data_IF_554907020081
#
_entry.id   IF_554907020081
#
_cell.length_a   1.000
_cell.length_b   1.000
_cell.length_c   1.000
_cell.angle_alpha   90.00
_cell.angle_beta   90.00
_cell.angle_gamma   90.00
#
_symmetry.space_group_name_H-M   'P 1'
#
loop_
_entity.id
_entity.type
_entity.pdbx_description
1 polymer ?
#
# COMPACT_ATOMS: atom_id res chain seq x y z
N UNK A 1 -43.48 21.49 -1.07
CA UNK A 1 -43.35 20.25 0.14
C UNK A 1 -42.48 19.00 -0.26
N UNK A 2 -41.49 18.76 -0.14
CA UNK A 2 -41.15 17.31 0.18
C UNK A 2 -39.88 17.60 1.54
N UNK A 3 -40.53 17.11 2.73
CA UNK A 3 -39.83 17.11 3.72
C UNK A 3 -38.63 16.36 4.11
N UNK A 4 -37.64 16.91 4.25
CA UNK A 4 -36.06 16.34 4.19
C UNK A 4 -36.28 16.19 5.83
N UNK A 5 -36.54 14.64 5.75
CA UNK A 5 -36.17 13.97 6.75
C UNK A 5 -34.89 13.85 7.19
N UNK A 6 -34.47 14.79 8.81
CA UNK A 6 -33.49 14.89 9.40
C UNK A 6 -33.02 13.69 10.08
N UNK A 7 -31.99 12.81 9.53
CA UNK A 7 -31.23 11.78 10.22
C UNK A 7 -29.95 12.20 10.32
N UNK A 8 -29.43 12.07 11.37
CA UNK A 8 -28.49 12.59 11.20
C UNK A 8 -27.34 11.03 11.26
N UNK A 9 -26.22 11.38 10.51
CA UNK A 9 -25.34 10.63 10.01
C UNK A 9 -24.05 10.64 10.97
N UNK A 10 -23.31 9.50 11.02
CA UNK A 10 -22.33 9.39 11.61
C UNK A 10 -21.33 9.18 10.84
N UNK A 11 -20.39 9.39 10.07
CA UNK A 11 -19.11 9.12 8.87
C UNK A 11 -18.30 8.75 10.27
N UNK A 12 -17.87 8.07 10.59
CA UNK A 12 -16.23 7.19 11.40
C UNK A 12 -15.17 7.16 10.39
N UNK A 13 -15.02 8.40 10.03
CA UNK A 13 -13.37 7.59 9.46
C UNK A 13 -12.40 7.04 9.99
N UNK A 14 -11.63 6.09 9.62
CA UNK A 14 -10.34 5.20 10.33
C UNK A 14 -9.62 6.81 11.54
N UNK A 15 -9.56 7.95 11.14
CA UNK A 15 -9.32 8.88 11.81
C UNK A 15 -9.91 9.16 13.16
N UNK A 16 -11.22 9.01 13.70
CA UNK A 16 -12.07 8.90 14.45
C UNK A 16 -11.19 7.63 15.27
N UNK A 17 -10.73 6.24 14.52
CA UNK A 17 -10.44 5.94 15.85
C UNK A 17 -8.39 5.59 15.44
N UNK A 18 -8.71 6.51 14.94
CA UNK A 18 -6.88 7.04 15.08
C UNK A 18 -6.65 8.44 15.50
N UNK A 19 -7.40 9.22 16.10
CA UNK A 19 -7.53 10.78 15.84
C UNK A 19 -6.27 10.67 17.17
N UNK A 20 -5.34 11.55 16.42
CA UNK A 20 -4.05 11.75 16.56
C UNK A 20 -3.97 12.86 18.07
N UNK A 21 -5.03 12.89 18.94
CA UNK A 21 -4.57 13.63 20.23
C UNK A 21 -4.28 12.82 21.59
N UNK A 22 -2.99 13.46 21.71
CA UNK A 22 -2.30 12.63 22.71
C UNK A 22 -3.05 12.59 23.94
N UNK A 23 -4.45 12.55 24.49
CA UNK A 23 -4.98 13.15 25.57
C UNK A 23 -6.05 12.09 25.91
N UNK A 24 -6.68 11.44 24.75
CA UNK A 24 -7.66 9.82 25.03
C UNK A 24 -7.15 8.46 25.05
N UNK A 25 -7.19 7.98 26.10
CA UNK A 25 -6.42 6.59 26.20
C UNK A 25 -7.53 6.08 25.21
N UNK A 26 -7.26 4.75 24.55
CA UNK A 26 -8.25 4.00 23.59
C UNK A 26 -9.48 3.13 24.26
N UNK A 27 -10.14 4.38 25.46
CA UNK A 27 -11.44 4.13 26.04
C UNK A 27 -12.63 4.85 25.28
N UNK A 28 -12.19 5.53 24.30
CA UNK A 28 -13.51 5.88 23.01
C UNK A 28 -13.67 4.60 22.39
N UNK A 29 -13.98 3.58 23.62
CA UNK A 29 -14.34 2.04 22.59
C UNK A 29 -15.31 2.17 21.33
N UNK A 30 -14.88 1.24 21.05
CA UNK A 30 -15.79 0.73 19.80
C UNK A 30 -17.49 0.54 20.43
N UNK A 31 -17.25 0.34 22.07
CA UNK A 31 -18.59 0.37 22.58
C UNK A 31 -19.09 1.63 23.13
N UNK A 32 -18.54 2.35 23.02
CA UNK A 32 -19.06 3.69 23.54
C UNK A 32 -19.98 4.39 21.96
N UNK A 33 -19.24 4.32 21.01
CA UNK A 33 -19.17 4.68 19.30
C UNK A 33 -20.98 3.82 19.57
N UNK A 34 -20.97 2.50 19.26
CA UNK A 34 -22.05 1.96 19.34
C UNK A 34 -23.33 2.54 20.15
N UNK A 35 -22.99 2.62 21.54
CA UNK A 35 -23.87 2.97 22.38
C UNK A 35 -24.19 4.47 21.88
N UNK A 36 -24.07 5.15 21.63
CA UNK A 36 -23.80 6.53 21.73
C UNK A 36 -24.79 6.59 19.85
N UNK A 37 -25.00 5.58 19.24
CA UNK A 37 -25.28 4.90 18.20
C UNK A 37 -26.97 5.36 18.10
N UNK A 38 -28.30 5.88 17.27
CA UNK A 38 -29.08 5.53 17.14
C UNK A 38 -30.10 4.07 16.61
N UNK A 39 -30.52 3.78 16.86
CA UNK A 39 -31.58 2.55 16.26
C UNK A 39 -31.32 3.01 14.58
N UNK A 40 -31.45 2.05 13.80
CA UNK A 40 -31.76 2.60 12.52
C UNK A 40 -30.29 3.25 11.63
N UNK A 41 -29.54 3.78 12.35
CA UNK A 41 -28.56 4.38 11.40
C UNK A 41 -27.57 3.79 11.41
N UNK A 42 -26.76 4.20 10.01
CA UNK A 42 -25.42 3.50 9.26
C UNK A 42 -24.23 4.23 9.92
N UNK A 43 -23.37 2.89 10.35
CA UNK A 43 -21.99 3.53 10.58
C UNK A 43 -20.84 3.00 9.02
N UNK A 44 -20.81 4.12 8.60
CA UNK A 44 -19.54 4.55 7.42
C UNK A 44 -18.28 4.37 8.02
N UNK A 45 -17.49 2.88 7.01
CA UNK A 45 -16.06 2.69 7.67
C UNK A 45 -14.82 3.43 6.50
N UNK A 46 -14.14 3.42 6.83
CA UNK A 46 -12.77 3.62 5.46
C UNK A 46 -11.98 2.88 5.36
N UNK A 47 -12.10 1.71 6.30
CA UNK A 47 -11.29 0.64 6.59
C UNK A 47 -11.97 -0.42 7.33
N UNK A 48 -11.91 -1.82 6.84
CA UNK A 48 -12.55 -2.68 7.26
C UNK A 48 -11.69 -3.05 8.79
N UNK A 49 -10.36 -2.84 8.96
CA UNK A 49 -9.82 -3.09 10.45
C UNK A 49 -10.32 -3.29 11.65
N UNK A 50 -11.53 -2.49 12.07
CA UNK A 50 -12.56 -3.02 12.81
C UNK A 50 -13.32 -4.30 12.93
N UNK A 51 -13.82 -4.41 11.72
CA UNK A 51 -14.32 -5.90 11.40
C UNK A 51 -12.94 -6.64 11.92
N UNK A 52 -11.89 -7.26 11.23
CA UNK A 52 -10.93 -8.11 11.82
C UNK A 52 -10.56 -7.68 13.47
N UNK A 53 -10.73 -7.02 14.03
CA UNK A 53 -10.39 -6.76 15.74
C UNK A 53 -11.43 -7.59 15.82
N UNK A 54 -12.72 -7.30 15.92
CA UNK A 54 -13.89 -7.51 16.46
C UNK A 54 -13.77 -9.52 16.58
N UNK A 55 -13.68 -9.95 15.16
CA UNK A 55 -13.41 -11.22 14.47
C UNK A 55 -12.18 -11.97 15.39
N UNK A 56 -11.67 -10.96 15.82
CA UNK A 56 -10.12 -11.46 16.84
C UNK A 56 -10.66 -11.39 17.74
N UNK A 57 -11.67 -11.11 18.66
CA UNK A 57 -12.10 -11.18 20.18
C UNK A 57 -13.45 -11.57 20.37
N UNK A 58 -14.04 -12.21 18.98
CA UNK A 58 -15.44 -12.85 19.20
C UNK A 58 -16.55 -11.66 19.20
N UNK A 59 -16.43 -10.12 19.03
CA UNK A 59 -17.10 -9.17 18.92
C UNK A 59 -18.19 -9.16 17.64
N UNK A 60 -18.94 -9.07 17.62
CA UNK A 60 -19.74 -7.86 16.59
C UNK A 60 -20.33 -6.90 16.46
N UNK A 61 -21.04 -6.67 15.67
CA UNK A 61 -21.73 -4.85 15.50
C UNK A 61 -23.05 -5.25 15.56
N UNK A 62 -23.75 -4.20 15.93
CA UNK A 62 -25.18 -4.21 16.57
C UNK A 62 -25.83 -4.66 15.61
N UNK A 63 -27.00 -5.11 15.73
CA UNK A 63 -27.56 -5.57 14.72
C UNK A 63 -28.87 -5.24 14.21
N UNK A 64 -29.07 -3.54 15.44
CA UNK A 64 -30.32 -2.78 14.72
C UNK A 64 -29.12 -1.52 13.61
N UNK A 65 -28.39 -1.35 13.46
CA UNK A 65 -27.55 -0.64 11.99
C UNK A 65 -26.98 -1.00 11.36
N UNK A 66 -26.89 0.20 9.95
CA UNK A 66 -25.98 -0.75 9.03
C UNK A 66 -24.64 -0.51 9.14
N UNK A 67 -24.25 -1.09 8.20
CA UNK A 67 -22.38 -1.01 8.23
C UNK A 67 -22.21 -0.99 6.74
N UNK A 68 -21.74 0.13 6.84
CA UNK A 68 -20.90 0.30 5.34
C UNK A 68 -19.47 0.86 5.18
N UNK A 69 -19.17 0.17 4.01
CA UNK A 69 -17.57 1.00 3.76
C UNK A 69 -17.51 1.65 2.47
N UNK A 70 -16.66 2.24 2.44
CA UNK A 70 -16.26 3.41 1.55
C UNK A 70 -14.65 3.40 1.75
N UNK A 71 -13.85 2.79 1.08
CA UNK A 71 -12.09 2.56 0.78
C UNK A 71 -11.49 3.59 -0.16
N UNK A 72 -10.56 4.81 -0.02
CA UNK A 72 -10.12 5.32 -1.00
C UNK A 72 -9.09 4.17 -1.10
N UNK A 73 -8.35 4.16 -2.36
CA UNK A 73 -7.45 3.04 -2.89
C UNK A 73 -6.22 4.53 -2.91
N UNK A 74 -5.78 5.27 -1.97
CA UNK A 74 -4.72 6.15 -2.12
C UNK A 74 -5.24 6.79 -0.49
N UNK A 75 -3.76 7.75 0.21
CA UNK A 75 -3.17 8.17 1.36
C UNK A 75 -4.74 9.70 1.68
N UNK A 76 -4.66 10.15 2.50
CA UNK A 76 -5.65 11.56 2.47
C UNK A 76 -5.35 12.54 2.14
N UNK A 77 -3.91 13.08 1.96
CA UNK A 77 -3.45 13.81 0.94
C UNK A 77 -3.96 14.13 -0.64
N UNK A 78 -3.95 12.90 -0.95
CA UNK A 78 -3.95 12.06 -2.68
C UNK A 78 -5.26 12.53 -2.90
N UNK A 79 -6.14 12.51 -1.89
CA UNK A 79 -7.90 12.01 -2.25
C UNK A 79 -8.54 13.76 -2.28
N UNK A 80 -7.94 14.14 -1.32
CA UNK A 80 -8.36 16.14 -1.57
C UNK A 80 -7.34 16.87 -2.52
N UNK A 81 -6.51 16.31 -2.79
CA UNK A 81 -5.52 17.08 -4.05
C UNK A 81 -6.17 16.69 -5.61
N UNK A 82 -6.51 15.41 -5.83
CA UNK A 82 -6.96 15.12 -6.99
C UNK A 82 -8.61 15.48 -7.04
N UNK A 83 -9.37 15.28 -5.87
CA UNK A 83 -10.89 15.90 -6.02
C UNK A 83 -10.78 17.75 -5.80
N UNK A 84 -9.76 18.42 -5.69
CA UNK A 84 -9.60 19.86 -5.97
C UNK A 84 -9.46 19.82 -7.76
N UNK A 85 -8.34 19.25 -8.01
CA UNK A 85 -7.91 18.92 -9.77
C UNK A 85 -9.49 18.74 -10.65
N UNK A 86 -10.21 17.23 -9.90
CA UNK A 86 -11.65 17.62 -10.88
C UNK A 86 -12.14 18.11 -10.59
N UNK A 87 -12.06 19.32 -10.04
CA UNK A 87 -12.87 21.18 -10.80
C UNK A 87 -12.55 21.12 -12.31
N UNK A 88 -11.56 21.27 -12.55
CA UNK A 88 -10.90 21.15 -13.73
C UNK A 88 -10.69 20.27 -14.91
N UNK A 89 -10.38 18.84 -14.05
CA UNK A 89 -10.13 17.64 -14.96
C UNK A 89 -10.91 17.02 -14.74
N UNK A 90 -12.33 16.40 -15.70
CA UNK A 90 -12.90 15.52 -15.49
C UNK A 90 -12.84 13.87 -15.84
N UNK A 91 -12.88 13.34 -14.17
CA UNK A 91 -12.26 11.85 -13.88
C UNK A 91 -11.08 12.50 -12.78
N UNK A 92 -10.50 13.34 -12.17
CA UNK A 92 -9.37 13.61 -11.72
C UNK A 92 -10.02 12.69 -9.89
N UNK A 93 -9.75 11.96 -9.70
CA UNK A 93 -9.99 11.55 -7.85
C UNK A 93 -9.30 9.95 -7.88
N UNK A 94 -9.55 9.64 -6.93
CA UNK A 94 -8.37 8.37 -6.18
C UNK A 94 -10.16 7.43 -6.40
N UNK A 95 -9.47 6.20 -6.76
CA UNK A 95 -10.54 5.20 -6.87
C UNK A 95 -10.99 4.78 -5.59
N UNK A 96 -12.17 4.01 -5.18
CA UNK A 96 -12.98 3.76 -3.95
C UNK A 96 -13.15 2.33 -4.23
N UNK A 97 -13.09 1.35 -3.19
CA UNK A 97 -13.73 0.22 -2.85
C UNK A 97 -15.32 0.72 -1.92
N UNK A 98 -15.93 -0.42 -2.31
CA UNK A 98 -17.61 -0.06 -0.97
C UNK A 98 -17.62 -1.37 -0.88
N UNK A 99 -17.76 -1.34 0.44
CA UNK A 99 -18.46 -2.57 0.77
C UNK A 99 -20.21 -2.44 2.04
N UNK A 100 -20.71 -3.62 1.40
CA UNK A 100 -22.40 -3.10 2.59
C UNK A 100 -22.16 -4.68 3.39
N UNK A 101 -22.20 -4.60 4.74
CA UNK A 101 -22.11 -5.44 5.76
C UNK A 101 -22.83 -6.20 6.02
N UNK A 102 -24.01 -5.47 6.63
CA UNK A 102 -25.06 -5.08 7.26
C UNK A 102 -26.11 -4.10 6.37
N UNK A 103 -26.90 -4.51 6.20
CA UNK A 103 -28.28 -3.46 5.95
C UNK A 103 -29.22 -3.35 6.39
N UNK A 104 -30.28 -2.83 7.52
CA UNK A 104 -31.38 -3.28 8.15
C UNK A 104 -32.16 -2.54 7.55
N UNK A 105 -32.71 -1.40 6.47
CA UNK A 105 -33.20 -0.70 5.84
C UNK A 105 -33.98 -0.66 4.41
N UNK A 106 -32.61 -1.10 3.64
CA UNK A 106 -32.10 -1.25 2.26
C UNK A 106 -31.97 0.01 1.74
N UNK A 107 -30.70 1.15 2.87
CA UNK A 107 -30.14 1.77 2.12
C UNK A 107 -29.08 2.14 1.99
N UNK A 108 -27.91 0.88 2.38
CA UNK A 108 -26.91 0.98 2.52
C UNK A 108 -26.34 1.28 1.05
N UNK A 109 -26.82 0.58 0.60
CA UNK A 109 -25.86 0.61 -1.08
C UNK A 109 -25.99 2.11 -1.59
N UNK A 110 -27.04 2.65 -1.54
CA UNK A 110 -26.86 3.78 -2.40
C UNK A 110 -26.61 4.64 -1.57
N UNK A 111 -26.30 4.85 0.00
CA UNK A 111 -25.40 5.33 0.41
C UNK A 111 -23.72 5.14 0.33
N UNK A 112 -23.30 4.03 0.19
CA UNK A 112 -21.90 3.58 0.13
C UNK A 112 -21.67 4.27 -1.46
N UNK A 113 -22.42 3.57 -2.31
CA UNK A 113 -22.29 4.44 -4.26
C UNK A 113 -22.07 5.87 -3.56
N UNK A 114 -22.92 6.70 -3.33
CA UNK A 114 -23.45 8.11 -3.12
C UNK A 114 -22.37 9.14 -1.96
N UNK A 115 -22.06 8.37 -0.81
CA UNK A 115 -20.52 8.92 -0.20
C UNK A 115 -19.46 8.60 -1.71
N UNK A 116 -18.64 7.41 -2.00
CA UNK A 116 -18.05 7.47 -2.74
C UNK A 116 -17.65 8.26 -4.18
N UNK A 117 -19.08 8.85 -4.16
CA UNK A 117 -18.95 10.12 -5.65
C UNK A 117 -19.32 11.06 -4.83
N UNK A 118 -19.55 11.47 -3.77
CA UNK A 118 -19.46 12.98 -3.11
C UNK A 118 -17.75 13.06 -2.50
N UNK A 119 -17.08 11.74 -2.64
CA UNK A 119 -15.35 11.94 -2.32
C UNK A 119 -14.80 12.35 -3.94
N UNK A 120 -15.60 12.32 -5.09
CA UNK A 120 -14.76 11.90 -6.29
C UNK A 120 -14.22 11.06 -6.76
N UNK A 121 -14.57 9.71 -6.39
CA UNK A 121 -13.78 8.62 -6.71
C UNK A 121 -14.56 8.33 -8.40
N UNK A 122 -13.37 8.35 -9.13
CA UNK A 122 -13.62 8.14 -10.80
C UNK A 122 -13.86 7.06 -11.32
N UNK A 123 -13.54 5.87 -10.31
CA UNK A 123 -14.61 4.49 -10.28
C UNK A 123 -14.36 3.93 -8.70
N UNK A 124 -15.39 3.07 -8.56
CA UNK A 124 -15.73 2.51 -7.47
C UNK A 124 -16.46 0.41 -7.68
N UNK A 125 -15.59 0.43 -6.98
CA UNK A 125 -16.20 -1.46 -7.15
C UNK A 125 -16.16 -2.10 -5.66
N UNK A 126 -16.94 -2.73 -5.47
CA UNK A 126 -17.76 -3.47 -4.74
C UNK A 126 -16.56 -4.46 -4.02
N UNK A 127 -16.51 -4.79 -2.63
CA UNK A 127 -15.98 -5.59 -2.19
C UNK A 127 -16.22 -6.16 -0.99
N UNK A 128 -16.14 -6.92 0.36
CA UNK A 128 -16.61 -6.65 1.36
C UNK A 128 -15.45 -6.10 2.73
N UNK A 129 -15.74 -6.02 3.54
CA UNK A 129 -14.95 -5.91 4.86
C UNK A 129 -13.68 -6.55 5.03
N UNK A 130 -14.09 -7.87 4.99
CA UNK A 130 -12.97 -9.15 4.90
C UNK A 130 -11.90 -8.68 3.93
N UNK A 131 -12.53 -8.79 2.59
CA UNK A 131 -11.12 -8.92 1.51
C UNK A 131 -10.51 -7.46 1.74
N UNK A 132 -11.19 -6.63 1.93
CA UNK A 132 -10.54 -4.87 1.91
C UNK A 132 -9.45 -4.74 2.96
N UNK A 133 -10.01 -5.41 4.05
CA UNK A 133 -8.92 -5.02 5.42
C UNK A 133 -7.63 -6.16 4.67
N UNK A 134 -8.06 -7.16 4.27
CA UNK A 134 -7.17 -8.19 3.93
C UNK A 134 -6.09 -7.63 3.07
N UNK A 135 -6.58 -6.99 1.72
CA UNK A 135 -6.07 -6.80 1.00
C UNK A 135 -5.31 -5.55 0.84
N UNK A 136 -5.63 -4.41 2.35
CA UNK A 136 -5.19 -3.14 2.42
C UNK A 136 -3.91 -2.90 3.22
N UNK A 137 -3.86 -4.50 4.63
CA UNK A 137 -3.29 -3.91 5.25
C UNK A 137 -2.15 -4.80 4.70
N UNK A 138 -2.73 -6.05 4.01
CA UNK A 138 -1.40 -6.29 3.31
C UNK A 138 -0.72 -5.51 2.27
N UNK A 139 -1.29 -4.83 1.25
CA UNK A 139 -0.78 -4.10 0.25
C UNK A 139 -0.15 -2.96 0.67
N UNK A 140 -0.64 -2.09 1.95
CA UNK A 140 0.62 -1.12 2.53
C UNK A 140 2.06 -1.92 2.97
N UNK A 141 2.09 -2.89 3.37
CA UNK A 141 3.27 -3.85 3.82
C UNK A 141 4.07 -4.81 2.89
N UNK A 142 3.33 -4.80 1.39
CA UNK A 142 3.41 -5.09 0.10
C UNK A 142 4.34 -3.81 -0.41
N UNK A 143 3.72 -3.78 -2.13
CA UNK A 143 4.66 -2.99 -2.76
C UNK A 143 4.28 -1.82 -2.70
N UNK A 144 2.98 -1.24 -2.26
CA UNK A 144 2.55 0.29 -1.62
C UNK A 144 3.76 1.10 -1.11
N UNK A 145 4.29 -0.04 0.23
CA UNK A 145 4.88 1.21 0.79
C UNK A 145 6.10 0.28 1.71
N UNK A 146 6.13 -1.04 2.39
CA UNK A 146 7.19 -1.64 2.81
C UNK A 146 7.75 -2.29 1.97
N UNK A 147 7.85 -3.16 1.32
CA UNK A 147 8.27 -3.50 0.05
C UNK A 147 9.12 -2.64 -1.06
N UNK A 148 8.67 -1.78 -1.61
CA UNK A 148 9.42 -0.80 -2.14
C UNK A 148 9.93 -0.16 -1.84
N UNK A 149 10.59 0.87 0.28
CA UNK A 149 10.81 0.72 0.78
C UNK A 149 12.08 -0.73 0.93
N UNK A 150 12.24 -1.26 1.18
CA UNK A 150 12.78 -2.48 1.24
C UNK A 150 13.76 -2.67 0.26
N UNK A 151 13.21 -2.59 -0.83
CA UNK A 151 13.75 -3.29 -2.44
C UNK A 151 15.30 -1.77 -2.76
N UNK A 152 14.57 -0.33 -2.38
CA UNK A 152 15.17 1.23 -2.78
C UNK A 152 16.40 0.69 -1.54
N UNK A 153 16.26 0.92 -0.35
CA UNK A 153 17.41 0.54 0.86
C UNK A 153 18.24 -0.54 0.14
N UNK A 154 17.79 -1.96 -0.41
CA UNK A 154 18.78 -3.03 -0.81
C UNK A 154 19.11 -2.75 -2.22
N UNK A 155 18.71 -2.03 -2.70
CA UNK A 155 19.38 -1.64 -4.43
C UNK A 155 20.27 -0.70 -4.08
N UNK A 156 20.19 0.24 -3.36
CA UNK A 156 21.54 1.47 -3.33
C UNK A 156 22.01 0.87 -2.76
N UNK A 157 22.32 0.26 -1.81
CA UNK A 157 23.50 -0.80 -0.93
C UNK A 157 24.02 -1.20 -1.75
N UNK A 158 23.31 -2.33 -2.98
CA UNK A 158 23.95 -3.32 -3.60
C UNK A 158 24.94 -2.31 -5.02
N UNK A 159 24.36 -1.58 -5.09
CA UNK A 159 24.68 -0.25 -6.18
C UNK A 159 26.20 -0.08 -5.82
N UNK A 160 26.15 0.68 -4.33
CA UNK A 160 27.35 1.17 -3.91
C UNK A 160 28.81 0.60 -3.26
N UNK A 161 28.09 -0.85 -2.90
CA UNK A 161 29.14 -2.11 -3.06
C UNK A 161 29.44 -2.38 -4.14
N UNK A 162 29.10 -2.00 -5.31
CA UNK A 162 30.06 -2.28 -6.52
C UNK A 162 30.98 -1.25 -7.33
N UNK A 163 30.62 -0.03 -6.26
CA UNK A 163 31.46 1.14 -6.87
C UNK A 163 30.73 2.15 -7.00
N UNK A 164 29.41 1.88 -7.70
CA UNK A 164 28.47 3.07 -8.27
C UNK A 164 28.40 4.47 -7.03
N UNK A 165 28.99 5.42 -7.39
CA UNK A 165 28.72 6.81 -6.38
C UNK A 165 27.50 6.67 -6.10
N UNK A 166 27.01 7.64 -4.73
CA UNK A 166 26.05 7.43 -3.96
C UNK A 166 24.84 8.62 -4.82
N UNK A 167 25.29 9.14 -5.54
CA UNK A 167 23.89 10.18 -6.35
C UNK A 167 23.18 9.20 -7.83
N UNK A 168 24.40 8.31 -8.45
CA UNK A 168 23.94 7.91 -9.13
C UNK A 168 23.25 6.04 -8.52
N UNK A 169 23.33 5.88 -7.59
CA UNK A 169 22.66 4.28 -6.52
C UNK A 169 21.66 5.10 -6.43
N UNK A 170 21.54 6.22 -6.07
CA UNK A 170 19.98 6.73 -5.97
C UNK A 170 19.07 6.97 -7.04
N UNK A 171 19.74 7.31 -7.79
CA UNK A 171 18.73 7.35 -8.74
C UNK A 171 18.40 6.25 -9.85
N UNK A 172 19.58 5.33 -9.74
CA UNK A 172 19.08 3.58 -10.55
C UNK A 172 18.08 2.98 -9.44
N UNK A 173 18.35 3.38 -8.28
CA UNK A 173 17.37 2.51 -7.00
C UNK A 173 15.99 3.59 -6.73
N UNK A 174 15.78 4.43 -6.21
CA UNK A 174 14.55 5.39 -6.13
C UNK A 174 14.01 6.15 -7.19
N UNK A 175 15.06 6.84 -8.28
CA UNK A 175 14.44 7.68 -9.18
C UNK A 175 13.80 6.69 -10.32
N UNK A 176 14.56 5.90 -10.07
CA UNK A 176 14.05 5.40 -11.40
C UNK A 176 12.17 4.40 -11.48
N UNK A 177 12.47 4.19 -10.27
CA UNK A 177 10.97 3.63 -9.79
C UNK A 177 10.04 4.49 -9.88
N UNK A 178 10.37 5.46 -9.06
CA UNK A 178 8.89 6.42 -8.61
C UNK A 178 9.19 7.59 -9.88
N UNK A 179 10.04 7.68 -10.70
CA UNK A 179 10.02 8.29 -12.18
C UNK A 179 9.57 7.47 -13.64
N UNK A 180 9.93 7.71 -14.43
CA UNK A 180 9.73 6.48 -15.53
C UNK A 180 9.27 4.96 -15.52
N UNK A 181 9.47 4.24 -14.22
CA UNK A 181 8.82 3.00 -14.36
C UNK A 181 7.60 3.23 -13.92
N UNK A 182 7.33 3.97 -12.77
CA UNK A 182 5.79 4.07 -12.28
C UNK A 182 5.31 5.07 -13.95
N UNK A 183 5.89 5.84 -14.33
CA UNK A 183 4.69 6.64 -15.35
C UNK A 183 4.76 5.74 -16.51
N UNK A 184 5.55 4.88 -17.15
CA UNK A 184 5.19 3.97 -17.76
C UNK A 184 3.97 2.21 -17.41
N UNK A 185 3.95 2.14 -16.00
CA UNK A 185 2.71 1.54 -15.65
C UNK A 185 1.82 2.08 -15.92
N UNK A 186 1.42 2.99 -15.17
CA UNK A 186 0.14 4.40 -14.75
C UNK A 186 -0.17 4.26 -16.66
N UNK A 187 0.99 4.75 -17.62
CA UNK A 187 0.71 4.92 -18.39
C UNK A 187 -0.17 4.01 -19.66
N UNK A 188 0.76 2.84 -19.75
CA UNK A 188 0.92 1.40 -20.51
C UNK A 188 1.22 0.31 -20.17
N UNK A 189 1.14 0.06 -19.18
CA UNK A 189 0.80 -1.19 -18.05
C UNK A 189 2.26 -1.72 -17.92
N UNK A 190 2.20 -2.76 -16.52
CA UNK A 190 3.71 -3.73 -16.83
C UNK A 190 4.71 -4.05 -17.49
N UNK A 191 4.18 -4.47 -18.77
CA UNK A 191 4.25 -5.06 -19.94
C UNK A 191 5.36 -4.06 -20.71
N UNK A 192 4.75 -2.96 -20.83
CA UNK A 192 5.58 -1.53 -21.56
C UNK A 192 6.84 -1.36 -21.05
N UNK A 193 7.26 -1.57 -19.56
CA UNK A 193 8.40 -1.38 -19.18
C UNK A 193 9.50 -2.49 -19.63
N UNK A 194 9.02 -3.64 -19.67
CA UNK A 194 10.10 -4.68 -21.21
C UNK A 194 10.44 -4.42 -22.15
N UNK A 195 8.93 -4.31 -22.92
CA UNK A 195 9.11 -3.86 -24.10
C UNK A 195 10.06 -2.69 -24.87
N UNK A 196 9.78 -1.59 -24.01
CA UNK A 196 10.67 -0.20 -24.16
C UNK A 196 12.30 -0.67 -24.23
N UNK A 197 12.81 -1.66 -23.33
CA UNK A 197 14.65 -1.97 -22.89
C UNK A 197 14.88 -1.99 -23.86
N UNK A 198 16.09 -1.80 -24.14
CA UNK A 198 17.04 -2.52 -25.34
C UNK A 198 17.37 -3.93 -25.13
N UNK A 199 17.45 -4.62 -26.08
CA UNK A 199 17.72 -5.88 -26.37
C UNK A 199 18.84 -6.67 -24.78
N UNK A 200 19.75 -5.78 -25.12
CA UNK A 200 20.82 -6.01 -23.74
C UNK A 200 20.30 -6.25 -22.24
N UNK A 201 19.49 -5.02 -22.13
CA UNK A 201 18.84 -4.73 -20.88
C UNK A 201 17.68 -5.68 -20.40
N UNK A 202 16.75 -5.89 -21.56
CA UNK A 202 15.87 -7.06 -21.24
C UNK A 202 16.55 -8.44 -20.64
N UNK A 203 17.81 -8.90 -21.01
CA UNK A 203 18.44 -10.23 -20.24
C UNK A 203 18.55 -9.81 -18.69
N UNK A 204 18.79 -8.44 -18.76
CA UNK A 204 19.67 -7.79 -16.94
C UNK A 204 18.18 -7.94 -16.20
N UNK A 205 17.13 -7.71 -16.98
CA UNK A 205 15.37 -7.35 -16.62
C UNK A 205 14.64 -8.96 -15.89
N UNK A 206 14.95 -9.68 -16.92
CA UNK A 206 14.51 -11.01 -17.19
C UNK A 206 15.48 -11.57 -15.53
N UNK A 207 16.86 -11.89 -15.56
CA UNK A 207 17.18 -12.42 -14.94
C UNK A 207 17.00 -11.84 -13.40
N UNK A 208 16.68 -10.43 -12.64
CA UNK A 208 16.72 -9.87 -11.99
C UNK A 208 15.18 -10.12 -11.51
N UNK A 209 14.46 -10.08 -12.19
CA UNK A 209 12.48 -10.65 -11.99
C UNK A 209 13.32 -12.12 -11.37
N UNK A 210 13.49 -13.02 -12.37
CA UNK A 210 13.51 -14.39 -11.87
C UNK A 210 13.94 -14.32 -10.43
N UNK A 211 14.87 -14.22 -10.18
CA UNK A 211 15.99 -13.86 -8.71
C UNK A 211 15.08 -13.09 -7.40
N UNK A 212 14.30 -12.89 -7.93
CA UNK A 212 13.54 -11.35 -6.83
C UNK A 212 11.98 -12.18 -6.92
N UNK A 213 11.31 -12.69 -7.56
CA UNK A 213 9.96 -13.41 -7.47
C UNK A 213 9.52 -14.14 -6.41
N UNK A 214 10.41 -15.08 -6.35
CA UNK A 214 10.06 -16.00 -4.85
C UNK A 214 10.32 -15.72 -4.07
N UNK A 215 11.61 -14.84 -3.59
CA UNK A 215 11.87 -14.26 -2.28
C UNK A 215 10.88 -13.43 -1.83
N UNK A 216 10.56 -12.41 -2.99
CA UNK A 216 9.26 -11.32 -2.58
C UNK A 216 7.78 -12.30 -2.71
N UNK A 217 7.62 -13.70 -3.15
CA UNK A 217 6.24 -14.23 -2.43
C UNK A 217 6.50 -14.56 -1.22
N UNK A 218 7.89 -15.34 -1.19
CA UNK A 218 7.80 -15.56 0.48
C UNK A 218 7.65 -14.95 1.60
N UNK A 219 8.10 -13.50 1.56
CA UNK A 219 7.87 -12.27 2.18
C UNK A 219 6.38 -11.87 2.22
N UNK A 220 5.61 -12.20 1.03
CA UNK A 220 4.07 -11.37 0.54
C UNK A 220 3.22 -12.52 1.36
N UNK A 221 3.50 -13.74 1.19
CA UNK A 221 2.67 -14.98 1.23
C UNK A 221 2.43 -14.94 3.20
N UNK A 222 3.48 -14.81 3.77
CA UNK A 222 4.14 -14.64 5.20
C UNK A 222 3.52 -13.73 5.79
N UNK A 223 3.17 -12.28 5.00
CA UNK A 223 2.52 -10.87 5.39
C UNK A 223 0.78 -11.75 5.45
N UNK A 224 0.65 -12.15 4.11
CA UNK A 224 -0.67 -11.75 3.63
C UNK A 224 -1.34 -12.92 5.23
N UNK A 225 -0.97 -14.27 5.51
CA UNK A 225 -1.53 -14.76 6.28
C UNK A 225 -1.28 -14.60 7.66
N UNK A 226 -0.75 -13.71 8.18
CA UNK A 226 -0.73 -12.66 9.24
C UNK A 226 -1.44 -12.53 9.68
N UNK A 227 -1.97 -11.09 8.22
CA UNK A 227 -3.04 -10.84 8.28
C UNK A 227 -4.36 -11.33 8.82
N UNK A 228 -4.29 -12.44 8.03
CA UNK A 228 -5.62 -13.15 7.58
C UNK A 228 -5.82 -13.59 9.23
N UNK A 229 -5.11 -14.28 9.54
CA UNK A 229 -5.11 -14.87 11.37
C UNK A 229 -5.31 -13.74 11.81
N UNK A 230 -5.59 -12.50 11.92
CA UNK A 230 -5.53 -11.44 12.98
C UNK A 230 -4.41 -11.15 13.49
N UNK A 231 -3.31 -12.00 13.46
CA UNK A 231 -2.16 -11.30 14.25
C UNK A 231 -1.27 -10.30 14.09
N UNK A 232 -1.42 -9.90 12.56
CA UNK A 232 -0.87 -8.35 12.46
C UNK A 232 -1.75 -7.05 12.50
N UNK A 233 -2.94 -7.08 12.53
CA UNK A 233 -4.31 -6.24 13.34
C UNK A 233 -4.24 -6.56 14.67
N UNK A 234 -3.96 -7.53 15.39
CA UNK A 234 -3.30 -7.47 17.08
C UNK A 234 -1.88 -6.62 17.53
N UNK A 235 -1.24 -7.24 16.67
CA UNK A 235 0.15 -6.61 16.54
C UNK A 235 0.33 -5.00 16.27
N UNK A 236 -0.55 -4.10 15.46
CA UNK A 236 -0.88 -2.76 15.32
C UNK A 236 -1.51 -2.38 16.62
N UNK A 237 -2.88 -2.97 17.49
CA UNK A 237 -3.50 -2.40 18.31
C UNK A 237 -2.50 -2.28 19.54
N UNK A 238 -1.03 -3.39 19.57
CA UNK A 238 -0.44 -3.31 20.75
C UNK A 238 0.59 -2.37 20.78
N UNK A 239 1.22 -1.88 19.51
CA UNK A 239 1.92 -1.31 18.76
C UNK A 239 1.66 0.61 19.33
N UNK A 240 0.27 0.62 18.94
CA UNK A 240 -0.47 1.65 19.31
C UNK A 240 -0.47 2.27 20.63
N UNK A 241 -0.77 1.27 21.70
CA UNK A 241 -0.36 1.07 22.88
C UNK A 241 0.35 1.81 23.58
N UNK A 242 1.63 1.22 22.84
CA UNK A 242 3.03 2.00 23.23
C UNK A 242 3.53 3.22 22.90
N UNK A 243 2.62 4.19 21.91
CA UNK A 243 2.92 5.34 21.33
C UNK A 243 2.82 6.38 22.40
N UNK A 244 2.30 5.88 23.51
CA UNK A 244 2.81 7.13 24.67
C UNK A 244 3.53 7.66 25.25
N UNK A 245 4.27 6.42 25.08
CA UNK A 245 5.89 5.98 25.79
C UNK A 245 7.05 6.00 24.43
N UNK A 246 6.45 5.07 23.42
CA UNK A 246 7.64 5.08 22.16
C UNK A 246 6.94 4.93 21.38
N UNK A 247 7.48 6.71 20.86
CA UNK A 247 6.45 7.22 19.11
C UNK A 247 7.27 6.59 18.07
N UNK A 248 6.58 6.25 16.77
CA UNK A 248 7.44 6.31 15.77
C UNK A 248 8.71 7.18 15.32
N UNK A 249 9.85 6.66 15.02
CA UNK A 249 10.76 7.36 14.56
C UNK A 249 10.82 7.54 13.46
N UNK A 250 11.64 8.49 12.77
CA UNK A 250 12.01 8.89 11.78
C UNK A 250 12.35 7.70 10.42
N UNK A 251 12.31 7.77 9.47
CA UNK A 251 13.20 6.54 8.50
C UNK A 251 14.01 7.18 7.32
N UNK A 252 13.86 8.59 7.46
CA UNK A 252 14.54 9.54 6.10
C UNK A 252 15.56 10.22 6.68
N UNK A 253 16.40 10.02 7.70
CA UNK A 253 17.62 10.32 8.42
C UNK A 253 18.84 9.41 7.78
N UNK A 254 18.84 8.03 7.04
CA UNK A 254 19.64 7.46 6.97
C UNK A 254 20.55 8.12 5.52
N UNK A 255 21.97 7.28 5.13
CA UNK A 255 22.57 8.19 3.85
C UNK A 255 22.07 8.34 2.57
N UNK A 256 21.33 6.79 2.82
CA UNK A 256 20.40 6.93 1.09
C UNK A 256 19.27 8.71 1.15
N UNK A 257 18.45 8.82 2.27
CA UNK A 257 17.44 9.91 2.54
C UNK A 257 18.23 11.06 2.10
N UNK A 258 19.78 11.52 2.57
CA UNK A 258 19.94 12.42 2.56
C UNK A 258 20.86 13.23 1.05
N UNK A 259 21.57 11.54 0.65
CA UNK A 259 21.73 11.25 -0.81
C UNK A 259 20.36 11.80 -1.87
N UNK A 260 19.26 11.62 -1.32
CA UNK A 260 18.23 11.85 -2.03
C UNK A 260 17.82 13.34 -2.10
N UNK A 261 17.86 13.91 -0.99
CA UNK A 261 17.52 15.42 -0.87
C UNK A 261 18.30 16.07 -1.94
N UNK A 262 20.09 15.81 -2.55
CA UNK A 262 21.49 16.56 -3.30
C UNK A 262 20.23 16.16 -4.50
N UNK A 263 20.90 14.83 -4.82
CA UNK A 263 19.77 14.79 -5.98
C UNK A 263 18.45 15.57 -6.33
N UNK A 264 17.37 15.20 -5.77
CA UNK A 264 16.38 16.43 -6.09
C UNK A 264 16.54 17.81 -6.21
N UNK A 265 17.27 17.98 -5.53
CA UNK A 265 18.15 19.25 -5.73
C UNK A 265 18.79 19.73 -7.30
N UNK A 266 19.05 18.87 -7.69
CA UNK A 266 19.91 18.86 -9.32
C UNK A 266 19.11 17.87 -10.26
N UNK A 267 17.86 17.31 -10.09
CA UNK A 267 17.23 16.57 -10.78
C UNK A 267 17.09 16.63 -11.99
N UNK A 268 17.72 15.49 -13.08
CA UNK A 268 17.56 15.98 -14.69
C UNK A 268 16.74 14.94 -15.32
N UNK A 269 17.17 14.28 -15.85
CA UNK A 269 16.61 12.99 -16.96
C UNK A 269 17.01 12.00 -15.99
N UNK A 270 15.87 10.78 -15.66
CA UNK A 270 16.12 9.99 -15.03
C UNK A 270 15.86 8.40 -16.21
N UNK A 271 16.59 7.52 -16.19
CA UNK A 271 16.79 6.68 -17.35
C UNK A 271 16.31 5.25 -16.01
N UNK A 272 15.42 4.44 -16.84
CA UNK A 272 14.75 2.72 -16.44
C UNK A 272 15.96 2.27 -16.03
N UNK A 273 16.91 2.04 -15.16
CA UNK A 273 17.41 1.10 -14.44
C UNK A 273 16.96 -0.32 -14.88
N UNK A 274 17.28 -1.56 -15.60
CA UNK A 274 16.60 -2.43 -16.08
C UNK A 274 16.90 -3.78 -15.02
N UNK A 275 17.98 -3.67 -14.03
CA UNK A 275 17.70 -4.75 -12.60
C UNK A 275 16.84 -3.91 -11.91
N UNK A 276 16.96 -2.96 -11.46
CA UNK A 276 15.63 -2.23 -10.28
C UNK A 276 14.20 -2.62 -10.99
N UNK A 277 13.88 -2.65 -12.32
CA UNK A 277 12.89 -2.96 -12.87
C UNK A 277 12.57 -4.30 -12.44
N UNK A 278 13.52 -4.98 -12.54
CA UNK A 278 13.39 -6.52 -12.61
C UNK A 278 13.04 -6.51 -11.50
N UNK A 279 13.56 -6.21 -10.28
CA UNK A 279 13.30 -6.80 -9.06
C UNK A 279 11.91 -5.95 -8.46
N UNK A 280 11.35 -4.81 -9.20
CA UNK A 280 10.54 -3.92 -8.90
C UNK A 280 9.14 -4.52 -9.41
N UNK A 281 9.13 -4.91 -10.66
CA UNK A 281 8.33 -5.85 -11.08
C UNK A 281 8.04 -6.83 -11.21
N UNK A 282 9.05 -8.19 -10.64
CA UNK A 282 8.39 -9.35 -9.75
C UNK A 282 7.87 -8.99 -8.46
N UNK A 283 8.39 -7.88 -7.61
CA UNK A 283 7.75 -8.10 -6.60
C UNK A 283 6.18 -7.38 -6.15
N UNK A 284 5.95 -6.62 -7.59
CA UNK A 284 4.56 -6.54 -8.44
C UNK A 284 3.48 -7.46 -8.54
N UNK A 285 4.35 -8.60 -9.38
CA UNK A 285 3.90 -9.93 -9.72
C UNK A 285 3.42 -10.62 -8.75
N UNK A 286 4.51 -10.70 -7.79
CA UNK A 286 4.00 -11.84 -6.77
C UNK A 286 2.93 -11.42 -5.48
N UNK A 287 3.31 -9.97 -5.52
CA UNK A 287 2.30 -9.37 -4.95
C UNK A 287 0.33 -9.75 -5.23
N UNK A 288 0.36 -9.50 -6.85
CA UNK A 288 -0.83 -9.82 -8.12
C UNK A 288 -1.22 -11.22 -7.44
N UNK A 289 -0.39 -12.39 -7.45
CA UNK A 289 -0.35 -13.57 -7.62
C UNK A 289 -0.39 -13.94 -6.10
N UNK A 290 -0.46 -13.43 -5.04
CA UNK A 290 -0.99 -13.85 -3.62
C UNK A 290 -2.48 -13.64 -3.65
N UNK A 291 -3.02 -12.50 -4.21
CA UNK A 291 -4.40 -11.85 -3.92
C UNK A 291 -5.31 -12.73 -4.97
N UNK A 292 -4.44 -13.13 -5.96
CA UNK A 292 -5.16 -14.21 -6.95
C UNK A 292 -5.09 -15.68 -6.09
N UNK A 293 -4.13 -15.87 -5.69
CA UNK A 293 -4.39 -17.04 -4.98
C UNK A 293 -6.09 -17.34 -3.76
N UNK A 294 -5.26 -16.00 -3.17
CA UNK A 294 -6.36 -15.71 -1.96
C UNK A 294 -7.82 -15.66 -2.40
N UNK A 295 -8.05 -15.27 -3.63
CA UNK A 295 -9.51 -15.29 -3.91
C UNK A 295 -9.73 -14.07 -4.06
N UNK A 296 -9.03 -12.96 -3.93
CA UNK A 296 -9.60 -11.32 -4.54
C UNK A 296 -9.82 -10.72 -5.88
N UNK A 297 -10.79 -10.21 -6.10
CA UNK A 297 -11.40 -9.74 -7.49
C UNK A 297 -10.37 -8.79 -8.10
N UNK A 298 -10.43 -8.92 -8.76
CA UNK A 298 -9.23 -8.25 -9.80
C UNK A 298 -8.90 -6.39 -9.91
N UNK A 299 -10.48 -5.87 -9.51
CA UNK A 299 -10.54 -4.49 -9.58
C UNK A 299 -9.89 -3.80 -8.18
N UNK A 300 -10.06 -5.05 -6.76
CA UNK A 300 -9.36 -4.97 -5.97
C UNK A 300 -7.73 -5.00 -6.16
N UNK A 301 -7.31 -6.31 -6.24
CA UNK A 301 -5.92 -6.68 -6.95
C UNK A 301 -5.14 -5.45 -7.73
N UNK A 302 -5.62 -5.10 -8.47
CA UNK A 302 -5.25 -4.27 -9.71
C UNK A 302 -5.31 -2.40 -8.78
N UNK A 303 -5.69 -2.27 -7.80
CA UNK A 303 -5.54 -1.05 -7.68
C UNK A 303 -5.03 -1.23 -6.16
N UNK A 304 -5.15 -2.08 -5.40
CA UNK A 304 -4.27 -2.65 -4.42
C UNK A 304 -2.49 -2.55 -4.39
N UNK A 305 -2.11 -3.54 -5.74
CA UNK A 305 -0.90 -3.66 -6.10
C UNK A 305 -0.14 -3.15 -7.79
N UNK A 306 -0.82 -2.17 -8.16
CA UNK A 306 -0.75 -1.51 -9.50
C UNK A 306 -0.61 0.19 -9.21
N UNK A 307 -2.14 0.58 -9.38
CA UNK A 307 -2.95 1.54 -9.48
C UNK A 307 -2.71 2.25 -8.24
N UNK A 308 -2.78 2.36 -7.18
CA UNK A 308 -2.34 3.01 -5.71
C UNK A 308 -0.78 3.47 -5.85
N UNK A 309 0.14 2.30 -5.96
CA UNK A 309 1.19 2.41 -6.17
C UNK A 309 1.82 3.64 -7.08
N UNK A 310 1.35 3.32 -8.49
CA UNK A 310 1.97 4.36 -9.37
C UNK A 310 1.34 5.63 -9.52
N UNK A 311 0.25 5.68 -9.03
CA UNK A 311 -0.67 6.87 -9.24
C UNK A 311 -1.00 8.02 -8.07
N UNK A 312 -0.78 7.20 -6.74
CA UNK A 312 -1.20 7.81 -5.75
C UNK A 312 0.31 8.04 -4.94
N UNK A 313 0.93 6.74 -4.81
CA UNK A 313 1.96 6.91 -3.33
C UNK A 313 3.67 7.01 -3.57
N UNK A 314 3.80 6.34 -4.94
CA UNK A 314 5.04 6.48 -5.57
C UNK A 314 5.19 7.96 -5.85
N UNK A 315 4.50 8.93 -6.50
CA UNK A 315 4.57 10.55 -7.30
C UNK A 315 5.17 11.32 -5.25
N UNK A 316 4.30 10.64 -4.36
CA UNK A 316 4.91 11.68 -2.63
C UNK A 316 6.35 11.19 -2.82
N UNK A 317 6.76 10.03 -2.54
CA UNK A 317 8.05 9.22 -2.80
C UNK A 317 9.29 9.78 -3.35
N UNK A 318 8.59 10.33 -4.94
CA UNK A 318 9.26 11.27 -6.23
C UNK A 318 9.72 12.55 -5.18
N UNK A 319 8.37 13.35 -5.10
CA UNK A 319 8.35 14.17 -4.62
C UNK A 319 9.25 14.60 -3.65
N UNK A 320 9.37 14.14 -2.35
CA UNK A 320 10.69 14.23 -1.37
C UNK A 320 10.74 13.22 -0.74
N UNK A 321 10.93 11.88 -0.92
CA UNK A 321 11.49 10.62 -0.20
C UNK A 321 10.70 9.39 0.56
N UNK A 322 11.59 8.63 1.15
CA UNK A 322 9.94 7.52 1.45
C UNK A 322 9.26 8.04 3.15
N UNK A 323 9.57 9.40 3.64
CA UNK A 323 9.09 9.77 4.93
C UNK A 323 7.80 10.44 4.13
N UNK A 324 7.93 11.27 2.78
CA UNK A 324 6.37 11.68 2.67
C UNK A 324 5.80 10.91 2.48
N UNK A 325 6.17 9.73 1.50
CA UNK A 325 5.21 8.64 1.27
C UNK A 325 4.51 8.19 2.41
N UNK A 326 5.29 7.47 2.91
CA UNK A 326 5.15 6.65 4.46
C UNK A 326 4.32 7.20 5.26
N UNK A 327 4.80 8.79 5.95
CA UNK A 327 4.31 9.01 7.17
C UNK A 327 2.97 9.71 6.88
N UNK A 328 2.44 10.01 5.16
CA UNK A 328 1.38 10.81 5.31
C UNK A 328 0.46 9.68 4.98
N UNK A 329 0.60 8.29 5.29
CA UNK A 329 -0.55 7.43 5.31
C UNK A 329 -0.95 7.05 6.92
N UNK A 330 -1.93 5.99 6.69
CA UNK A 330 -2.19 5.62 8.19
C UNK A 330 -1.56 5.22 9.18
N UNK A 331 -1.86 4.88 10.75
CA UNK A 331 -1.03 4.78 11.75
C UNK A 331 -0.50 3.18 11.47
N UNK A 332 -1.42 2.36 11.06
CA UNK A 332 -1.58 1.48 10.37
C UNK A 332 -0.62 0.67 9.36
N UNK A 333 -0.41 1.99 7.98
CA UNK A 333 0.32 1.56 7.28
C UNK A 333 1.50 1.95 7.54
N UNK A 334 1.72 3.11 8.51
CA UNK A 334 3.24 3.81 8.87
C UNK A 334 4.07 2.70 10.01
N UNK A 335 3.01 2.06 10.71
CA UNK A 335 3.84 0.68 11.46
C UNK A 335 4.05 -0.53 10.49
N UNK A 336 3.37 -0.91 9.46
CA UNK A 336 3.68 -2.00 8.56
C UNK A 336 4.59 -1.72 7.97
N UNK A 337 4.88 -0.72 7.03
CA UNK A 337 5.91 -0.13 6.36
C UNK A 337 7.46 -0.33 7.05
N UNK A 338 7.40 -0.03 8.55
CA UNK A 338 8.54 0.12 9.54
C UNK A 338 8.58 -1.57 9.71
N UNK A 339 7.88 -2.13 9.90
CA UNK A 339 7.86 -3.73 10.63
C UNK A 339 8.33 -4.55 9.06
N UNK A 340 8.05 -4.58 8.08
CA UNK A 340 8.01 -5.23 6.93
C UNK A 340 8.91 -4.60 5.92
N UNK A 341 9.07 -3.60 5.76
CA UNK A 341 10.23 -3.26 4.75
C UNK A 341 11.47 -4.03 4.85
N UNK A 342 12.56 -3.89 6.45
CA UNK A 342 13.80 -4.47 6.63
C UNK A 342 13.89 -5.94 5.87
N UNK A 343 12.52 -7.07 5.97
CA UNK A 343 12.39 -7.84 6.13
C UNK A 343 12.28 -8.22 4.27
N UNK A 344 12.02 -7.17 3.57
CA UNK A 344 12.21 -7.54 1.32
C UNK A 344 13.62 -7.38 1.72
N UNK A 345 14.33 -6.23 2.31
CA UNK A 345 15.52 -5.48 1.97
C UNK A 345 16.51 -6.89 2.36
N UNK A 346 16.49 -7.56 3.38
CA UNK A 346 16.68 -8.70 4.08
C UNK A 346 16.54 -9.94 2.99
N UNK A 347 15.66 -10.32 2.52
CA UNK A 347 15.35 -11.51 1.59
C UNK A 347 15.94 -11.24 0.04
N UNK A 348 15.79 -9.90 -0.39
CA UNK A 348 16.60 -9.46 -1.37
C UNK A 348 17.84 -9.96 -1.83
N UNK A 349 18.69 -9.47 -0.79
CA UNK A 349 19.71 -9.35 0.00
C UNK A 349 20.54 -11.13 -0.16
N UNK A 350 19.91 -11.35 0.61
CA UNK A 350 20.58 -13.23 1.39
C UNK A 350 20.07 -13.55 -0.19
N UNK A 351 19.10 -13.74 -0.89
CA UNK A 351 18.79 -14.75 -1.81
C UNK A 351 18.64 -14.18 -3.08
N UNK A 352 17.98 -13.15 -3.33
CA UNK A 352 17.97 -12.54 -5.09
C UNK A 352 19.05 -12.30 -5.59
N UNK A 353 19.92 -11.05 -4.73
CA UNK A 353 21.36 -10.78 -4.80
C UNK A 353 22.07 -11.30 -5.18
N UNK A 354 22.44 -12.86 -4.05
CA UNK A 354 23.19 -14.02 -4.27
C UNK A 354 23.29 -14.58 -5.49
N UNK A 355 21.88 -14.79 -6.20
CA UNK A 355 21.71 -15.98 -7.35
C UNK A 355 21.88 -15.36 -8.46
N UNK A 356 21.93 -13.50 -8.98
CA UNK A 356 22.39 -12.73 -9.65
C UNK A 356 24.14 -12.48 -9.42
N UNK A 357 24.62 -12.70 -8.47
CA UNK A 357 25.72 -12.21 -8.31
C UNK A 357 27.07 -14.15 -8.35
N UNK A 358 26.66 -14.73 -8.22
CA UNK A 358 27.18 -16.08 -8.14
C UNK A 358 27.14 -16.55 -9.87
N UNK A 359 26.18 -15.72 -10.63
CA UNK A 359 26.82 -15.90 -12.16
C UNK A 359 27.58 -15.27 -12.66
N UNK A 360 28.47 -14.39 -12.07
CA UNK A 360 29.35 -13.16 -12.33
C UNK A 360 31.04 -14.28 -11.78
N UNK A 361 31.03 -15.29 -10.68
CA UNK A 361 31.56 -16.03 -10.37
C UNK A 361 31.40 -17.23 -10.19
N UNK A 362 32.18 -18.07 -11.06
CA UNK A 362 31.44 -19.47 -11.47
C UNK A 362 31.45 -20.46 -10.24
N UNK A 363 30.09 -21.10 -10.26
CA UNK A 363 30.31 -22.80 -9.32
C UNK A 363 28.84 -23.05 -9.67
N UNK A 364 28.56 -24.02 -10.44
CA UNK A 364 27.13 -25.01 -9.98
C UNK A 364 26.04 -24.53 -10.30
N UNK A 365 24.77 -24.84 -11.63
CA UNK A 365 24.06 -25.03 -12.00
C UNK A 365 22.83 -25.58 -11.07
N UNK A 366 21.46 -24.83 -10.65
CA UNK A 366 20.18 -25.32 -10.58
C UNK A 366 19.41 -25.76 -11.71
N UNK A 367 18.91 -26.42 -11.61
CA UNK A 367 17.91 -27.33 -12.61
C UNK A 367 17.12 -26.65 -12.65
N UNK A 368 15.91 -26.04 -13.91
CA UNK A 368 14.63 -25.65 -14.04
C UNK A 368 13.77 -26.55 -13.54
N UNK A 369 13.03 -25.38 -12.17
CA UNK A 369 12.04 -25.98 -11.65
C UNK A 369 10.62 -26.74 -12.99
N UNK A 370 9.83 -27.86 -13.08
CA UNK A 370 8.70 -28.30 -13.58
C UNK A 370 7.61 -27.06 -13.40
N UNK A 371 6.55 -27.13 -14.49
CA UNK A 371 5.61 -26.24 -14.33
C UNK A 371 4.55 -26.79 -13.53
#
# INVERSE_FOLDING_TARGET
MARCASSPRLFVKPTCFCSSSATQPWRTSFHEIQAAMKSGATLGLSHGFLLGHLDSIGERFRPDISVILVAPKGMGPSVRRLYVQGREQNGAGINCSFAVHQDVDGRATDLAIGWAVAIGAPFTFQTTLRNEYRSDIFGERGILLGAVHGIVESLFRRYRDRGIADEEAFIRACESITGPISQTISKRGILAVYEDLKEEDRRIFAEAYAASYVPAFDILIECYEDVESGNEIKSVIQAVRRHPRIPMGKIDTTHMWDVGKRVRAKRGRIPVDPFTAGVYIATMMAQIDVLLEKGHVLSEIINESVIESVDSLNPYMHARGVSYMVDNCSTTARLGARKWAPRFDYNLMQQSYVKCDGKEGGVSACRPFPF
#
